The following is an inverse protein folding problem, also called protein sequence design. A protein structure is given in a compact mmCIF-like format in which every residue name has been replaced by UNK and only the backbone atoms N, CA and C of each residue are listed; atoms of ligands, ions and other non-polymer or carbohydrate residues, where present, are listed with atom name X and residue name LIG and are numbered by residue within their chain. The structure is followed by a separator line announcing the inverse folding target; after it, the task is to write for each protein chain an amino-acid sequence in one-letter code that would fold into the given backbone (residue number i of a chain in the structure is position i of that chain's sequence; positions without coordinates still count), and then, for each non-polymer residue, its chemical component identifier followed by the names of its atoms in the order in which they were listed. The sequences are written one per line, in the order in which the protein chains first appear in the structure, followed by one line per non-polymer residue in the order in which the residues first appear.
data_IF_087712043602
#
_entry.id   IF_087712043602
#
_cell.length_a   1.000
_cell.length_b   1.000
_cell.length_c   1.000
_cell.angle_alpha   90.00
_cell.angle_beta   90.00
_cell.angle_gamma   90.00
#
_symmetry.space_group_name_H-M   'P 1'
#
loop_
_entity.id
_entity.type
_entity.pdbx_description
1 polymer ?
#
# COMPACT_ATOMS: atom_id res chain seq x y z
N UNK A 1 -18.56 58.18 -56.13
CA UNK A 1 -19.09 57.15 -55.06
C UNK A 1 -18.69 56.32 -54.64
N UNK A 2 -17.75 56.18 -53.88
CA UNK A 2 -17.33 54.77 -53.80
C UNK A 2 -18.10 53.64 -52.43
N UNK A 3 -18.01 52.52 -53.04
CA UNK A 3 -19.26 51.32 -52.64
C UNK A 3 -17.92 50.70 -51.41
N UNK A 4 -18.14 50.54 -50.37
CA UNK A 4 -17.40 50.19 -49.04
C UNK A 4 -17.77 48.46 -49.29
N UNK A 5 -17.21 47.36 -49.46
CA UNK A 5 -17.85 46.21 -49.12
C UNK A 5 -17.07 45.57 -47.65
N UNK A 6 -18.23 45.08 -46.96
CA UNK A 6 -17.70 44.65 -45.43
C UNK A 6 -17.80 43.40 -45.54
N UNK A 7 -16.52 42.59 -45.49
CA UNK A 7 -16.34 41.41 -44.93
C UNK A 7 -16.80 40.71 -43.55
N UNK A 8 -17.75 40.46 -43.47
CA UNK A 8 -17.83 39.80 -42.07
C UNK A 8 -17.27 38.37 -42.06
N UNK A 9 -15.77 38.21 -41.06
CA UNK A 9 -15.12 37.16 -40.86
C UNK A 9 -15.99 36.39 -40.00
N UNK A 10 -17.28 35.22 -40.29
CA UNK A 10 -17.06 34.49 -38.90
C UNK A 10 -16.23 33.86 -38.99
N UNK A 11 -15.84 33.68 -37.62
CA UNK A 11 -13.90 32.58 -37.19
C UNK A 11 -14.94 31.63 -36.59
N UNK A 12 -15.34 30.43 -37.00
CA UNK A 12 -15.75 28.95 -36.79
C UNK A 12 -14.20 28.68 -36.14
N UNK A 13 -14.32 28.90 -34.59
CA UNK A 13 -13.55 27.86 -33.81
C UNK A 13 -14.05 26.90 -33.72
N UNK A 14 -13.41 25.82 -33.88
CA UNK A 14 -13.63 24.28 -34.17
C UNK A 14 -13.03 24.10 -32.54
N UNK A 15 -13.81 24.10 -31.71
CA UNK A 15 -13.51 23.58 -30.24
C UNK A 15 -13.08 22.24 -30.57
N UNK A 16 -12.01 21.23 -31.10
CA UNK A 16 -11.84 19.56 -31.17
C UNK A 16 -11.84 19.48 -29.68
N UNK A 17 -12.88 19.55 -28.56
CA UNK A 17 -12.85 18.11 -27.44
C UNK A 17 -11.78 17.12 -28.01
N UNK A 18 -10.39 17.51 -27.45
CA UNK A 18 -9.77 16.26 -27.26
C UNK A 18 -10.49 15.42 -26.12
N UNK A 19 -11.38 14.32 -26.06
CA UNK A 19 -11.73 12.87 -25.78
C UNK A 19 -10.05 12.22 -25.49
N UNK A 20 -9.43 12.85 -24.34
CA UNK A 20 -8.71 11.67 -23.45
C UNK A 20 -9.05 10.73 -23.36
N UNK A 21 -9.10 9.51 -24.29
CA UNK A 21 -8.98 8.50 -23.60
C UNK A 21 -8.45 7.99 -22.33
N UNK A 22 -9.37 8.66 -20.94
CA UNK A 22 -9.50 8.41 -19.68
C UNK A 22 -9.46 6.75 -19.80
N UNK A 23 -8.54 5.98 -19.87
CA UNK A 23 -8.48 4.72 -20.05
C UNK A 23 -8.96 4.40 -18.39
N UNK A 24 -10.50 3.49 -18.39
CA UNK A 24 -10.69 3.59 -16.70
C UNK A 24 -9.03 2.71 -16.32
N UNK A 25 -9.26 3.02 -14.94
CA UNK A 25 -8.13 2.82 -14.02
C UNK A 25 -7.78 1.37 -13.83
N UNK A 26 -9.38 1.29 -13.24
CA UNK A 26 -9.98 -0.15 -12.84
C UNK A 26 -10.62 -0.99 -13.97
N UNK A 27 -10.40 -2.41 -13.74
CA UNK A 27 -11.60 -3.19 -14.50
C UNK A 27 -12.22 -3.82 -14.03
N UNK A 28 -13.44 -3.48 -14.31
CA UNK A 28 -14.52 -4.98 -13.29
C UNK A 28 -14.82 -6.23 -14.34
N UNK A 29 -14.44 -7.36 -13.83
CA UNK A 29 -14.52 -8.66 -14.90
C UNK A 29 -14.17 -9.36 -13.79
N UNK A 30 -14.92 -10.75 -14.33
CA UNK A 30 -14.57 -11.89 -13.59
C UNK A 30 -13.13 -12.50 -13.72
N UNK A 31 -12.26 -13.20 -13.05
CA UNK A 31 -11.36 -13.99 -12.76
C UNK A 31 -11.08 -15.18 -11.91
N UNK A 32 -10.47 -14.98 -10.99
CA UNK A 32 -10.09 -15.93 -9.83
C UNK A 32 -10.96 -15.77 -8.65
N UNK A 33 -11.56 -17.01 -8.40
CA UNK A 33 -12.28 -16.40 -7.15
C UNK A 33 -11.96 -16.17 -5.82
N UNK A 34 -10.70 -15.98 -5.06
CA UNK A 34 -10.09 -15.91 -4.52
C UNK A 34 -9.54 -14.31 -4.34
N UNK A 35 -10.25 -13.46 -5.92
CA UNK A 35 -10.21 -12.09 -6.04
C UNK A 35 -11.67 -11.46 -5.89
N UNK A 36 -11.70 -9.92 -5.59
CA UNK A 36 -12.79 -9.33 -5.52
C UNK A 36 -13.44 -8.68 -7.13
N UNK A 37 -12.91 -9.37 -7.99
CA UNK A 37 -13.42 -9.44 -9.49
C UNK A 37 -12.86 -7.54 -10.30
N UNK A 38 -12.15 -7.11 -9.47
CA UNK A 38 -11.56 -5.85 -10.12
C UNK A 38 -10.18 -6.08 -10.17
N UNK A 39 -9.33 -5.14 -11.57
CA UNK A 39 -8.35 -5.62 -11.93
C UNK A 39 -7.71 -4.06 -12.12
N UNK A 40 -6.83 -4.04 -12.11
CA UNK A 40 -5.64 -3.09 -12.10
C UNK A 40 -4.44 -3.14 -13.17
N UNK A 41 -3.69 -2.47 -13.51
CA UNK A 41 -2.41 -2.81 -14.55
C UNK A 41 -2.57 -4.07 -15.19
N UNK A 42 -3.66 -4.59 -15.37
CA UNK A 42 -3.85 -6.23 -15.71
C UNK A 42 -3.75 -7.24 -14.72
N UNK A 43 -3.16 -6.97 -13.48
CA UNK A 43 -3.77 -7.81 -12.25
C UNK A 43 -4.91 -7.64 -11.65
N UNK A 44 -5.57 -9.05 -11.36
CA UNK A 44 -6.75 -8.62 -10.13
C UNK A 44 -6.40 -8.76 -9.05
N UNK A 45 -7.29 -7.80 -8.21
CA UNK A 45 -6.59 -7.65 -6.80
C UNK A 45 -7.36 -9.03 -5.68
N UNK A 46 -6.70 -9.44 -5.03
CA UNK A 46 -6.89 -10.38 -4.42
C UNK A 46 -8.15 -10.05 -3.35
N UNK A 47 -8.39 -10.95 -2.50
CA UNK A 47 -9.10 -10.68 -0.99
C UNK A 47 -8.46 -10.58 -0.30
N UNK A 48 -8.62 -9.36 0.69
CA UNK A 48 -8.14 -8.79 1.66
C UNK A 48 -8.14 -9.87 3.19
N UNK A 49 -7.25 -10.17 4.04
CA UNK A 49 -7.43 -11.19 5.05
C UNK A 49 -7.87 -10.33 6.02
N UNK A 50 -8.82 -10.60 6.38
CA UNK A 50 -8.97 -10.22 7.79
C UNK A 50 -8.31 -10.27 9.30
N UNK A 51 -8.94 -9.65 10.13
CA UNK A 51 -8.65 -10.34 11.75
C UNK A 51 -8.65 -11.89 12.01
N UNK A 52 -9.54 -12.56 11.00
CA UNK A 52 -9.83 -14.37 11.21
C UNK A 52 -8.38 -14.40 11.18
N UNK A 53 -7.35 -14.34 10.01
CA UNK A 53 -6.31 -14.44 9.89
C UNK A 53 -5.23 -14.63 11.21
N UNK A 54 -5.36 -13.76 12.12
CA UNK A 54 -4.04 -13.27 13.10
C UNK A 54 -3.26 -14.44 13.32
N UNK A 55 -4.14 -15.87 13.87
CA UNK A 55 -3.09 -17.09 13.89
C UNK A 55 -1.68 -17.57 13.08
N UNK A 56 -2.80 -17.24 11.43
CA UNK A 56 -1.82 -16.89 10.32
C UNK A 56 -0.52 -16.60 10.47
N UNK A 57 -1.01 -15.19 10.72
CA UNK A 57 0.14 -14.14 10.62
C UNK A 57 1.36 -13.96 11.79
N UNK A 58 0.84 -14.88 12.82
CA UNK A 58 1.65 -15.44 14.27
C UNK A 58 2.00 -16.36 13.83
N UNK A 59 2.36 -17.36 13.54
CA UNK A 59 2.52 -18.78 12.84
C UNK A 59 3.89 -18.85 13.52
N UNK A 60 4.38 -19.44 14.19
CA UNK A 60 5.88 -19.96 14.77
C UNK A 60 6.63 -20.14 13.17
N UNK A 61 6.33 -20.65 12.48
CA UNK A 61 7.30 -20.85 11.08
C UNK A 61 7.40 -19.21 10.69
N UNK A 62 6.87 -18.37 10.48
CA UNK A 62 6.99 -17.50 9.80
C UNK A 62 8.27 -16.60 9.35
N UNK A 63 9.10 -17.16 10.57
CA UNK A 63 10.17 -16.26 10.48
C UNK A 63 11.47 -16.68 9.71
N UNK A 64 10.78 -18.24 9.67
CA UNK A 64 11.54 -19.20 8.81
C UNK A 64 10.88 -19.34 7.65
N UNK A 65 9.80 -19.15 7.47
CA UNK A 65 9.01 -19.14 5.37
C UNK A 65 9.78 -17.74 4.93
N UNK A 66 9.31 -16.41 5.89
CA UNK A 66 9.78 -15.34 5.28
C UNK A 66 10.94 -14.59 5.46
N UNK A 67 11.80 -15.48 6.26
CA UNK A 67 13.31 -15.01 6.64
C UNK A 67 13.50 -13.35 6.84
N UNK A 68 12.69 -13.28 8.10
CA UNK A 68 12.41 -11.84 8.43
C UNK A 68 14.05 -11.53 9.01
N UNK A 69 14.69 -11.69 9.46
CA UNK A 69 16.01 -11.59 10.29
C UNK A 69 16.64 -11.04 8.82
N UNK A 70 16.60 -11.67 7.50
CA UNK A 70 17.50 -10.95 6.84
C UNK A 70 16.74 -9.76 5.98
N UNK A 71 15.36 -9.94 6.05
CA UNK A 71 14.49 -8.69 5.60
C UNK A 71 14.97 -7.22 6.78
N UNK A 72 15.10 -7.76 7.98
CA UNK A 72 15.30 -6.43 8.92
C UNK A 72 16.68 -6.00 8.89
N UNK A 73 17.90 -6.72 8.41
CA UNK A 73 18.85 -6.62 8.05
C UNK A 73 19.21 -5.92 6.75
N UNK A 74 18.42 -5.99 5.84
CA UNK A 74 18.50 -5.63 4.50
C UNK A 74 17.75 -4.14 4.46
N UNK A 75 16.72 -3.98 5.54
CA UNK A 75 16.24 -2.73 5.92
C UNK A 75 17.12 -1.30 5.75
N UNK A 76 18.16 -1.86 6.50
CA UNK A 76 19.23 -0.69 6.74
C UNK A 76 18.57 0.65 7.73
N UNK A 77 17.94 -0.19 9.08
CA UNK A 77 17.32 0.67 10.01
C UNK A 77 17.86 1.72 10.52
N UNK A 78 17.84 2.51 11.00
CA UNK A 78 18.74 3.72 11.48
C UNK A 78 17.73 4.17 12.76
N UNK A 79 18.37 4.64 14.00
CA UNK A 79 18.12 4.71 15.15
C UNK A 79 16.83 6.88 15.11
N UNK A 80 16.27 6.42 15.50
CA UNK A 80 15.15 7.90 14.83
C UNK A 80 14.06 8.05 14.03
N UNK A 81 14.36 7.11 12.80
CA UNK A 81 13.61 7.03 11.88
C UNK A 81 12.27 6.95 12.05
N UNK A 82 11.10 7.67 11.35
CA UNK A 82 9.92 7.75 11.28
C UNK A 82 9.72 6.49 10.33
N UNK A 83 9.03 5.31 10.66
CA UNK A 83 8.84 4.35 9.94
C UNK A 83 7.21 3.64 9.88
N UNK A 84 6.70 3.85 8.59
CA UNK A 84 4.78 3.18 8.44
C UNK A 84 5.31 1.45 7.93
N UNK A 85 4.72 0.56 8.95
CA UNK A 85 4.22 -0.90 8.50
C UNK A 85 2.59 -0.58 8.20
N UNK A 86 2.23 -0.60 6.68
CA UNK A 86 1.39 -0.27 6.11
C UNK A 86 0.09 -2.13 5.71
N UNK A 87 -0.96 -2.07 6.48
CA UNK A 87 -1.61 -2.73 6.81
C UNK A 87 -0.78 -3.48 7.85
N UNK A 88 -1.00 -3.27 8.71
CA UNK A 88 0.25 -3.98 9.87
C UNK A 88 -0.65 -5.20 10.04
N UNK A 89 -1.68 -5.48 9.89
CA UNK A 89 -2.19 -6.62 10.75
C UNK A 89 -2.63 -7.04 11.84
N UNK A 90 -1.70 -7.95 12.87
CA UNK A 90 -1.26 -8.70 13.70
C UNK A 90 -0.26 -7.51 14.57
N UNK A 91 0.40 -6.72 13.62
CA UNK A 91 1.75 -5.97 14.25
C UNK A 91 3.10 -6.82 14.49
N UNK A 92 3.02 -8.39 13.68
CA UNK A 92 4.05 -8.72 13.54
C UNK A 92 5.59 -8.38 13.39
N UNK A 93 5.56 -7.21 12.56
CA UNK A 93 6.70 -6.53 11.63
C UNK A 93 6.86 -4.86 12.49
N UNK A 94 5.68 -4.48 12.87
CA UNK A 94 5.70 -3.68 14.00
C UNK A 94 6.31 -3.45 15.61
N UNK A 95 6.32 -4.90 16.09
CA UNK A 95 7.01 -4.85 16.96
C UNK A 95 8.53 -5.25 16.81
N UNK A 96 9.10 -5.48 15.99
CA UNK A 96 10.23 -6.08 15.26
C UNK A 96 11.12 -4.46 14.85
N UNK A 97 10.47 -3.34 14.19
CA UNK A 97 10.81 -2.33 13.78
C UNK A 97 10.77 -1.50 15.18
N UNK A 98 9.93 -1.29 15.79
CA UNK A 98 10.18 -0.75 17.04
C UNK A 98 10.64 -1.17 17.85
N UNK A 99 11.65 -2.18 17.60
CA UNK A 99 12.69 -2.41 19.00
C UNK A 99 14.28 -2.23 18.28
N UNK A 100 13.88 -2.25 16.78
CA UNK A 100 15.54 -1.81 15.86
C UNK A 100 15.42 -0.67 15.53
N UNK A 101 14.47 0.77 16.03
CA UNK A 101 15.09 2.34 15.51
C UNK A 101 14.84 2.74 16.83
N UNK A 102 15.00 2.53 18.57
CA UNK A 102 15.93 3.04 19.20
C UNK A 102 14.79 4.17 19.52
N UNK A 103 15.04 5.16 19.25
CA UNK A 103 14.02 6.59 19.52
C UNK A 103 13.12 6.89 18.55
N UNK A 104 12.89 6.17 17.42
CA UNK A 104 12.24 6.35 16.40
C UNK A 104 10.91 5.81 16.71
N UNK A 105 10.37 6.36 15.65
CA UNK A 105 8.49 6.04 16.06
C UNK A 105 8.11 4.87 14.49
N UNK A 106 7.33 3.81 15.04
CA UNK A 106 6.45 2.85 14.39
C UNK A 106 5.00 3.56 13.94
N UNK A 107 4.34 4.24 12.66
CA UNK A 107 3.09 4.26 12.83
C UNK A 107 2.78 2.97 12.19
N UNK A 108 1.95 1.80 13.04
CA UNK A 108 1.22 0.72 12.70
C UNK A 108 -0.36 0.95 11.87
N UNK A 109 -0.44 1.34 10.40
CA UNK A 109 -1.48 1.58 9.62
C UNK A 109 -2.26 0.33 9.03
N UNK A 110 -3.79 0.31 9.91
CA UNK A 110 -4.62 -0.65 9.16
C UNK A 110 -5.84 -0.01 9.16
N UNK A 111 -6.49 -0.39 7.73
CA UNK A 111 -7.94 -0.32 7.85
C UNK A 111 -8.96 -0.86 8.22
N UNK A 112 -8.55 -2.04 9.25
CA UNK A 112 -9.44 -2.52 9.99
C UNK A 112 -9.94 -2.56 11.20
N UNK A 113 -10.63 -1.92 11.65
CA UNK A 113 -11.06 -1.87 12.87
C UNK A 113 -10.42 -2.18 14.07
N UNK A 114 -10.67 -3.96 13.82
CA UNK A 114 -10.34 -5.23 14.88
C UNK A 114 -8.90 -5.22 14.63
N UNK A 115 -7.94 -5.21 13.91
CA UNK A 115 -6.40 -5.15 13.50
C UNK A 115 -6.03 -3.79 14.25
N UNK A 116 -6.75 -2.69 14.67
CA UNK A 116 -6.15 -1.68 15.25
C UNK A 116 -6.61 -1.87 16.81
N UNK A 117 -7.64 -2.47 17.00
CA UNK A 117 -7.74 -3.41 18.41
C UNK A 117 -6.45 -4.33 19.00
N UNK A 118 -6.52 -5.13 18.48
CA UNK A 118 -5.52 -6.17 18.79
C UNK A 118 -4.18 -5.56 18.69
N UNK A 119 -3.63 -4.79 17.68
CA UNK A 119 -2.13 -4.14 17.73
C UNK A 119 -2.43 -3.24 19.38
N UNK A 120 -3.40 -2.59 19.38
CA UNK A 120 -3.17 -1.42 21.11
C UNK A 120 -3.01 -2.03 21.98
N UNK A 121 -3.99 -3.45 22.14
CA UNK A 121 -3.26 -4.35 22.93
C UNK A 121 -2.08 -5.29 23.25
N UNK A 122 -1.63 -5.60 22.10
CA UNK A 122 -0.20 -5.88 21.92
C UNK A 122 0.33 -5.32 22.35
N UNK A 123 0.69 -3.72 21.81
CA UNK A 123 1.36 -2.20 22.25
C UNK A 123 1.36 -2.31 23.90
N UNK A 124 0.57 -2.58 24.31
CA UNK A 124 0.49 -2.34 26.15
C UNK A 124 0.67 -4.19 26.82
N UNK A 125 0.40 -4.84 26.22
CA UNK A 125 1.21 -5.92 26.68
C UNK A 125 2.40 -5.83 26.64
N UNK A 126 3.33 -5.45 25.74
CA UNK A 126 5.19 -5.78 25.25
C UNK A 126 5.29 -4.39 25.71
N UNK A 127 4.48 -3.52 26.06
CA UNK A 127 5.48 -2.46 27.13
C UNK A 127 5.97 -1.33 25.96
N UNK A 128 5.48 -1.38 24.93
CA UNK A 128 6.43 -0.61 23.53
C UNK A 128 5.70 1.25 23.88
N UNK A 129 6.46 1.79 23.53
CA UNK A 129 6.18 3.34 23.64
C UNK A 129 6.39 3.91 22.44
N UNK A 130 6.65 3.72 21.47
CA UNK A 130 7.32 3.74 20.31
C UNK A 130 6.38 3.50 19.05
N UNK A 131 5.39 2.60 18.99
CA UNK A 131 4.56 2.87 18.24
C UNK A 131 3.68 3.85 18.21
N UNK A 132 2.43 3.82 17.35
CA UNK A 132 0.91 4.48 16.87
C UNK A 132 0.59 3.74 16.16
N UNK A 133 -0.94 3.36 16.65
CA UNK A 133 -1.91 2.66 15.45
C UNK A 133 -2.20 4.07 14.69
N UNK A 134 -2.79 3.83 13.39
CA UNK A 134 -3.16 4.82 12.54
C UNK A 134 -4.46 3.88 12.06
N UNK A 135 -5.42 4.39 12.09
CA UNK A 135 -7.14 3.84 11.32
C UNK A 135 -6.61 4.42 10.20
N UNK A 136 -6.32 3.42 8.83
CA UNK A 136 -6.07 4.13 7.27
C UNK A 136 -7.52 3.94 6.94
N UNK A 137 -7.67 3.85 5.35
CA UNK A 137 -8.52 3.91 4.60
C UNK A 137 -8.10 3.13 3.17
N UNK A 138 -8.92 1.99 2.79
CA UNK A 138 -8.83 1.62 1.12
C UNK A 138 -7.74 2.38 0.20
N UNK A 139 -7.92 3.82 0.70
CA UNK A 139 -7.49 4.65 -0.15
C UNK A 139 -6.48 5.70 0.18
N UNK A 140 -6.42 5.98 1.65
CA UNK A 140 -5.71 6.78 2.43
C UNK A 140 -5.06 6.20 3.36
N UNK A 141 -3.90 6.10 3.48
CA UNK A 141 -2.91 6.05 5.13
C UNK A 141 -3.46 6.39 6.10
N UNK A 142 -3.76 7.89 5.90
CA UNK A 142 -4.32 8.58 7.12
C UNK A 142 -2.89 9.14 8.09
N UNK A 143 -1.86 9.15 6.95
CA UNK A 143 -0.19 9.82 7.77
C UNK A 143 0.05 11.23 7.37
N UNK A 144 0.53 12.06 8.14
CA UNK A 144 1.05 13.46 7.91
C UNK A 144 1.92 13.67 6.62
N UNK A 145 1.57 14.89 6.05
CA UNK A 145 2.70 14.78 4.94
C UNK A 145 4.16 15.04 4.45
N UNK A 146 5.19 14.26 4.16
CA UNK A 146 6.41 13.87 4.05
C UNK A 146 6.93 14.05 5.76
N UNK A 147 6.49 13.21 6.55
CA UNK A 147 6.63 13.03 7.76
C UNK A 147 7.66 11.48 8.11
N UNK A 148 7.73 10.48 7.00
CA UNK A 148 7.73 9.31 6.91
C UNK A 148 8.90 8.74 5.97
N UNK A 149 9.99 8.25 7.10
CA UNK A 149 11.28 8.33 6.21
C UNK A 149 11.58 6.80 5.34
N UNK A 150 10.40 5.84 6.03
CA UNK A 150 10.27 4.85 5.18
C UNK A 150 8.91 4.09 5.67
N UNK A 151 8.20 3.11 4.72
CA UNK A 151 6.94 2.69 4.46
C UNK A 151 7.67 0.93 4.09
N UNK A 152 6.99 -0.01 4.94
CA UNK A 152 6.85 -1.39 4.51
C UNK A 152 5.92 -1.68 3.86
N UNK A 153 5.63 -2.56 3.46
CA UNK A 153 4.67 -3.61 3.00
C UNK A 153 4.94 -4.79 2.80
N UNK A 154 4.25 -5.95 3.42
CA UNK A 154 4.59 -7.37 3.31
C UNK A 154 3.40 -7.95 3.36
N UNK A 155 3.73 -8.74 1.96
CA UNK A 155 2.63 -9.41 1.41
C UNK A 155 1.52 -8.56 1.35
N UNK A 156 0.97 -7.72 1.29
CA UNK A 156 -0.25 -6.75 1.41
C UNK A 156 -0.28 -6.16 0.28
N UNK A 157 0.73 -5.66 -0.74
CA UNK A 157 -0.28 -5.11 -1.59
C UNK A 157 -1.10 -5.57 -3.21
N UNK A 158 -0.84 -6.98 -2.95
CA UNK A 158 -1.41 -7.56 -3.66
C UNK A 158 -3.37 -7.37 -3.07
N UNK A 159 -3.60 -6.90 -2.29
CA UNK A 159 -5.15 -6.82 -1.60
C UNK A 159 -5.62 -5.65 -2.15
N UNK A 160 -4.82 -4.56 -2.02
CA UNK A 160 -5.18 -2.87 -2.15
C UNK A 160 -6.16 -2.95 -3.31
N UNK A 161 -7.71 -2.42 -2.68
CA UNK A 161 -8.81 -2.13 -3.94
C UNK A 161 -8.70 -0.83 -4.49
N UNK A 162 -7.83 -0.04 -3.98
CA UNK A 162 -7.58 1.04 -4.58
C UNK A 162 -5.80 1.57 -4.48
N UNK A 163 -5.22 0.50 -5.22
CA UNK A 163 -4.21 0.90 -5.47
C UNK A 163 -3.24 2.05 -5.99
N UNK A 164 -3.93 2.42 -6.89
CA UNK A 164 -3.70 3.94 -7.36
C UNK A 164 -3.43 4.85 -6.11
N UNK A 165 -4.86 5.33 -5.70
CA UNK A 165 -4.82 5.87 -4.76
C UNK A 165 -4.26 6.03 -3.12
N UNK A 166 -3.87 4.73 -2.85
CA UNK A 166 -3.06 4.20 -1.57
C UNK A 166 -1.24 4.81 -2.05
N UNK A 167 -1.10 4.03 -3.30
CA UNK A 167 0.03 4.79 -3.67
C UNK A 167 0.58 6.24 -3.96
N UNK A 168 -0.48 7.14 -4.25
CA UNK A 168 -0.36 8.63 -4.10
C UNK A 168 -0.67 9.10 -2.28
N UNK A 169 -1.63 8.72 -1.75
CA UNK A 169 -1.29 8.56 0.04
C UNK A 169 -0.26 8.36 0.24
N UNK A 170 0.40 7.39 -0.15
CA UNK A 170 1.77 6.66 0.67
C UNK A 170 2.77 8.17 0.01
N UNK A 171 2.63 8.16 -0.98
CA UNK A 171 3.73 9.22 -1.92
C UNK A 171 3.62 10.56 -1.22
N UNK A 172 2.43 11.06 -0.50
CA UNK A 172 2.42 12.13 -0.32
C UNK A 172 3.02 12.17 1.71
N UNK A 173 2.75 11.30 2.13
CA UNK A 173 3.25 11.08 3.27
C UNK A 173 5.06 10.73 3.36
N UNK A 174 5.46 10.27 2.60
CA UNK A 174 6.62 9.93 2.11
C UNK A 174 7.63 11.49 2.27
N UNK A 175 8.49 11.57 3.10
CA UNK A 175 10.06 12.55 3.33
C UNK A 175 10.21 12.24 1.52
N UNK A 176 11.09 13.80 1.40
CA UNK A 176 12.08 13.64 0.14
C UNK A 176 13.15 12.65 0.58
N UNK A 177 13.45 11.75 -0.58
CA UNK A 177 14.07 10.55 -0.08
C UNK A 177 14.01 9.38 0.41
N UNK A 178 12.78 9.60 0.81
CA UNK A 178 12.09 8.24 1.81
C UNK A 178 11.73 7.33 0.93
N UNK A 179 11.20 6.04 1.78
CA UNK A 179 11.93 4.76 0.81
C UNK A 179 10.18 4.25 1.14
N UNK A 180 9.85 3.36 0.16
CA UNK A 180 8.77 2.51 0.02
C UNK A 180 9.34 1.56 -0.47
N UNK A 181 8.87 0.38 0.31
CA UNK A 181 9.38 -1.01 0.69
C UNK A 181 8.61 -1.93 0.41
N UNK A 182 8.53 -2.95 -0.95
CA UNK A 182 7.58 -3.72 -1.32
C UNK A 182 8.50 -5.67 -0.92
N UNK A 183 7.89 -6.37 -0.40
CA UNK A 183 8.17 -7.19 0.21
C UNK A 183 6.82 -8.48 0.05
N UNK A 184 7.20 -9.26 -1.50
CA UNK A 184 5.83 -9.83 -2.12
C UNK A 184 5.72 -11.29 -2.33
N UNK A 185 5.56 -12.42 -2.21
CA UNK A 185 5.82 -13.70 -2.46
C UNK A 185 5.52 -13.57 -4.24
N UNK A 186 6.95 -14.45 -5.19
CA UNK A 186 7.23 -14.20 -6.37
C UNK A 186 6.60 -14.71 -7.19
N UNK A 187 5.85 -14.07 -8.03
CA UNK A 187 4.71 -15.01 -9.05
C UNK A 187 5.49 -16.23 -9.88
N UNK A 188 6.66 -15.82 -10.49
CA UNK A 188 8.13 -16.84 -11.34
C UNK A 188 8.44 -17.94 -10.53
N UNK A 189 8.20 -17.92 -9.26
CA UNK A 189 8.32 -18.93 -8.16
C UNK A 189 7.26 -20.04 -8.64
N UNK A 190 7.33 -21.05 -8.82
CA UNK A 190 5.96 -22.15 -8.99
C UNK A 190 6.15 -22.88 -7.86
N UNK A 191 7.52 -23.07 -6.89
CA UNK A 191 7.68 -23.93 -5.63
C UNK A 191 7.26 -23.37 -4.21
N UNK A 192 7.09 -21.88 -4.28
CA UNK A 192 6.04 -21.17 -3.06
C UNK A 192 4.57 -21.58 -3.17
N UNK A 193 4.39 -22.01 -2.07
CA UNK A 193 3.17 -23.04 -1.98
C UNK A 193 1.61 -21.89 -2.12
N UNK A 194 1.95 -20.77 -2.20
CA UNK A 194 1.08 -19.55 -2.15
C UNK A 194 -0.13 -19.49 -3.56
N UNK A 195 -0.97 -19.24 -3.42
CA UNK A 195 -2.06 -18.94 -4.51
C UNK A 195 -1.65 -18.00 -5.62
N UNK A 196 -1.74 -18.28 -6.88
CA UNK A 196 -1.24 -17.08 -7.90
C UNK A 196 -1.95 -16.05 -7.73
N UNK A 197 -3.29 -15.60 -7.12
CA UNK A 197 -3.67 -14.43 -7.25
C UNK A 197 -2.67 -13.49 -5.67
N UNK A 198 -1.88 -14.21 -4.79
CA UNK A 198 -1.36 -13.46 -4.36
C UNK A 198 0.16 -13.00 -4.16
N UNK A 199 0.48 -13.88 -5.25
CA UNK A 199 2.03 -13.27 -5.75
C UNK A 199 2.00 -12.38 -6.35
N UNK A 200 3.20 -11.21 -6.59
CA UNK A 200 3.57 -10.44 -7.38
C UNK A 200 4.63 -10.92 -8.57
N UNK A 201 4.80 -10.26 -10.16
CA UNK A 201 5.99 -9.98 -10.79
C UNK A 201 6.62 -9.28 -10.15
N UNK A 202 7.87 -9.11 -10.58
CA UNK A 202 8.89 -7.85 -10.59
C UNK A 202 8.49 -6.82 -11.47
N UNK A 203 7.42 -7.08 -12.61
CA UNK A 203 7.35 -6.14 -13.49
C UNK A 203 6.14 -5.69 -14.09
#
# INVERSE_FOLDING_TARGET
MKKFYCFLFTALTLITFLHGNTQERYILKGGDPNGIKKWFMGRQIAHVMSHYGIDWLERPERDIEENTSLLLKNLNLQTGMQIADIVAGSGYYTMLLSKSIGNGKVYAVDVEPQMILYLNERIKEEKLTNIVTVQGSETNVALPPSSIDMMLLVDVYHEFSFPYEMGLSMFNALKPNGKLVLVEFRSEDNNVPIKTIHKMSEA
#
